data_IF_133525129689
#
_entry.id   IF_133525129689
#
_cell.length_a   1.000
_cell.length_b   1.000
_cell.length_c   1.000
_cell.angle_alpha   90.00
_cell.angle_beta   90.00
_cell.angle_gamma   90.00
#
_symmetry.space_group_name_H-M   'P 1'
#
loop_
_entity.id
_entity.type
_entity.pdbx_description
1 polymer ?
#
# COMPACT_ATOMS: atom_id res chain seq x y z
N UNK A 1 -12.61 24.66 -15.74
CA UNK A 1 -11.07 23.32 -16.51
C UNK A 1 -11.83 22.36 -15.25
N UNK A 2 -11.57 20.56 -16.42
CA UNK A 2 -11.62 19.95 -15.34
C UNK A 2 -10.43 19.96 -13.77
N UNK A 3 -11.25 19.25 -12.70
CA UNK A 3 -10.33 18.78 -11.89
C UNK A 3 -9.08 18.10 -12.28
N UNK A 4 -9.11 17.46 -12.97
CA UNK A 4 -7.98 16.29 -13.22
C UNK A 4 -7.01 17.01 -13.92
N UNK A 5 -6.99 18.22 -15.02
CA UNK A 5 -6.13 18.99 -15.59
C UNK A 5 -5.47 19.74 -14.69
N UNK A 6 -6.44 20.22 -13.11
CA UNK A 6 -5.74 21.10 -12.76
C UNK A 6 -4.76 20.15 -11.77
N UNK A 7 -5.27 19.16 -11.13
CA UNK A 7 -4.57 18.34 -10.39
C UNK A 7 -2.71 18.13 -11.04
N UNK A 8 -2.88 17.65 -12.38
CA UNK A 8 -2.13 17.44 -13.32
C UNK A 8 -1.03 19.00 -13.63
N UNK A 9 -1.70 19.92 -13.58
CA UNK A 9 -0.39 20.80 -13.62
C UNK A 9 -0.10 21.35 -12.44
N UNK A 10 -0.97 20.91 -11.05
CA UNK A 10 -0.06 21.17 -9.81
C UNK A 10 0.86 20.04 -9.43
N UNK A 11 1.09 19.23 -10.09
CA UNK A 11 2.06 18.40 -10.24
C UNK A 11 3.21 18.24 -10.54
N UNK A 12 3.13 18.82 -11.92
CA UNK A 12 4.05 19.41 -12.91
C UNK A 12 4.54 21.17 -12.44
N UNK A 13 4.09 21.76 -11.58
CA UNK A 13 4.61 22.92 -11.14
C UNK A 13 5.75 22.71 -10.37
N UNK A 14 7.47 23.08 -10.68
CA UNK A 14 8.63 22.92 -9.77
C UNK A 14 8.61 24.30 -7.87
N UNK A 15 6.97 25.04 -8.60
CA UNK A 15 6.94 26.19 -7.16
C UNK A 15 5.29 25.45 -6.53
N UNK A 16 5.22 24.58 -5.71
CA UNK A 16 3.85 24.54 -5.78
C UNK A 16 2.43 25.72 -4.82
N UNK A 17 3.77 26.68 -4.32
CA UNK A 17 3.40 27.73 -3.66
C UNK A 17 2.87 28.66 -3.92
N UNK A 18 3.40 28.96 -5.69
CA UNK A 18 2.20 30.08 -6.56
C UNK A 18 1.93 29.04 -7.66
N UNK A 19 0.81 29.21 -7.57
CA UNK A 19 -0.06 28.48 -8.73
C UNK A 19 -0.36 29.48 -9.77
N UNK A 20 -0.52 29.21 -10.55
CA UNK A 20 -0.44 30.35 -12.13
C UNK A 20 -2.14 30.85 -11.79
N UNK A 21 -2.44 31.85 -12.59
CA UNK A 21 -3.94 32.82 -12.39
C UNK A 21 -4.82 31.69 -12.74
N UNK A 22 -4.48 30.89 -13.57
CA UNK A 22 -5.97 30.07 -14.04
C UNK A 22 -5.99 29.04 -13.29
N UNK A 23 -4.67 28.23 -12.51
CA UNK A 23 -5.08 27.54 -11.06
C UNK A 23 -6.15 28.15 -10.16
N UNK A 24 -5.38 29.49 -9.86
CA UNK A 24 -5.79 30.14 -8.38
C UNK A 24 -7.43 29.96 -8.56
N UNK A 25 -8.08 30.69 -9.81
CA UNK A 25 -9.91 30.86 -10.13
C UNK A 25 -9.77 29.70 -9.95
N UNK A 26 -9.40 28.08 -10.48
CA UNK A 26 -10.13 27.04 -9.81
C UNK A 26 -10.09 26.87 -8.40
N UNK A 27 -8.60 26.73 -7.66
CA UNK A 27 -8.98 26.56 -6.68
C UNK A 27 -9.59 27.39 -5.52
N UNK A 28 -10.23 28.74 -5.72
CA UNK A 28 -11.09 29.33 -5.40
C UNK A 28 -12.31 28.84 -5.22
N UNK A 29 -12.91 27.82 -5.94
CA UNK A 29 -13.62 27.40 -6.18
C UNK A 29 -14.45 25.87 -6.00
N UNK A 30 -13.31 25.13 -5.86
CA UNK A 30 -13.41 23.64 -5.80
C UNK A 30 -12.48 23.13 -4.25
N UNK A 31 -13.42 22.89 -3.50
CA UNK A 31 -13.06 22.63 -2.30
C UNK A 31 -12.14 21.09 -2.33
N UNK A 32 -11.89 20.16 -3.57
CA UNK A 32 -11.54 19.07 -3.53
C UNK A 32 -9.97 19.34 -3.85
N UNK A 33 -10.03 20.13 -4.97
CA UNK A 33 -8.47 20.78 -5.83
C UNK A 33 -8.13 21.75 -4.91
N UNK A 34 -8.58 22.21 -3.66
CA UNK A 34 -7.76 23.25 -2.25
C UNK A 34 -7.28 22.36 -1.48
N UNK A 35 -7.95 21.37 -1.44
CA UNK A 35 -7.54 20.02 -0.50
C UNK A 35 -6.25 19.32 -1.00
N UNK A 36 -6.18 19.10 -2.25
CA UNK A 36 -5.16 17.99 -2.92
C UNK A 36 -4.18 19.35 -2.72
N UNK A 37 -4.12 20.47 -3.28
CA UNK A 37 -3.02 21.65 -3.23
C UNK A 37 -2.50 21.85 -1.67
N UNK A 38 -3.16 22.19 -0.49
CA UNK A 38 -2.76 21.97 0.88
C UNK A 38 -2.23 20.42 0.73
N UNK A 39 -2.50 19.58 0.94
CA UNK A 39 -1.28 18.32 0.94
C UNK A 39 -0.38 18.67 0.07
N UNK A 40 -0.12 18.77 -1.23
CA UNK A 40 1.01 19.29 -1.56
C UNK A 40 2.34 20.44 -1.12
N UNK A 41 1.53 21.37 -0.02
CA UNK A 41 2.61 22.04 0.28
C UNK A 41 3.21 21.57 1.43
N UNK A 42 1.98 20.65 2.02
CA UNK A 42 2.89 20.18 3.32
C UNK A 42 3.84 19.00 2.74
N UNK A 43 3.75 18.66 2.23
CA UNK A 43 4.45 17.75 1.10
C UNK A 43 6.16 18.63 1.06
N UNK A 44 5.38 19.55 0.46
CA UNK A 44 7.07 20.62 0.09
C UNK A 44 7.64 21.03 1.10
N UNK A 45 6.67 21.25 2.30
CA UNK A 45 7.34 21.83 3.57
C UNK A 45 7.92 20.32 4.52
N UNK A 46 7.71 19.59 4.45
CA UNK A 46 7.97 18.47 4.81
C UNK A 46 9.96 17.67 4.28
N UNK A 47 9.61 18.14 3.23
CA UNK A 47 10.94 17.63 2.08
C UNK A 47 12.41 18.00 2.98
N UNK A 48 12.63 19.46 3.13
CA UNK A 48 13.46 19.61 3.77
C UNK A 48 14.20 19.06 5.19
N UNK A 49 12.87 18.50 6.00
CA UNK A 49 12.90 18.20 7.35
C UNK A 49 13.41 16.82 7.07
N UNK A 50 13.69 15.72 6.17
CA UNK A 50 13.61 14.28 5.63
C UNK A 50 15.04 14.25 5.94
N UNK A 51 15.64 13.31 6.82
CA UNK A 51 17.16 13.16 7.50
C UNK A 51 18.24 12.90 6.27
N UNK A 52 18.64 14.05 6.07
CA UNK A 52 19.39 13.37 4.87
C UNK A 52 20.80 12.59 5.56
N UNK A 53 20.67 10.97 4.17
CA UNK A 53 21.62 10.23 4.95
C UNK A 53 23.17 10.93 5.34
N UNK A 54 23.67 10.65 6.35
CA UNK A 54 25.10 10.83 6.29
C UNK A 54 26.36 10.00 5.44
N UNK A 55 26.34 10.79 4.38
CA UNK A 55 27.17 9.59 3.42
C UNK A 55 28.12 9.44 3.86
N UNK A 56 29.25 8.47 4.05
CA UNK A 56 30.52 7.99 4.02
C UNK A 56 31.57 9.37 4.50
N UNK A 57 32.25 8.91 5.36
CA UNK A 57 33.24 10.21 5.85
C UNK A 57 33.99 10.71 4.58
N UNK A 58 34.00 11.71 4.00
CA UNK A 58 34.39 12.29 3.15
C UNK A 58 34.77 11.63 1.60
N UNK A 59 33.49 11.28 0.99
CA UNK A 59 32.04 11.02 -0.01
C UNK A 59 32.35 12.92 -0.79
N UNK A 60 31.92 13.36 -0.08
CA UNK A 60 31.78 15.36 -0.84
C UNK A 60 33.61 15.64 -1.48
N UNK A 61 34.45 15.08 -0.48
CA UNK A 61 35.62 15.67 -0.69
C UNK A 61 36.29 15.09 -1.88
N UNK A 62 35.72 13.87 -1.79
CA UNK A 62 36.07 12.84 -3.21
C UNK A 62 35.80 13.66 -4.64
N UNK A 63 34.15 13.52 -4.18
CA UNK A 63 33.61 14.24 -5.26
C UNK A 63 33.98 15.82 -5.78
N UNK A 64 34.37 16.47 -4.97
CA UNK A 64 34.81 17.63 -5.53
C UNK A 64 36.14 17.53 -5.61
N UNK A 65 37.22 16.69 -5.43
CA UNK A 65 38.24 16.39 -6.28
C UNK A 65 38.15 15.90 -7.37
N UNK A 66 37.28 14.94 -7.88
CA UNK A 66 36.87 14.63 -9.00
C UNK A 66 36.43 15.81 -10.34
N UNK A 67 35.69 16.86 -9.63
CA UNK A 67 35.23 17.64 -10.08
C UNK A 67 36.66 18.90 -10.83
N UNK A 68 37.64 18.67 -9.91
CA UNK A 68 38.40 19.72 -9.76
C UNK A 68 39.58 18.89 -10.67
N UNK A 69 40.09 17.93 -10.76
CA UNK A 69 40.90 17.11 -11.42
C UNK A 69 40.31 17.50 -13.23
N UNK A 70 39.08 16.87 -13.15
CA UNK A 70 38.15 16.97 -14.60
C UNK A 70 38.50 18.71 -14.86
N UNK A 71 37.90 19.66 -14.14
CA UNK A 71 38.16 21.18 -14.76
C UNK A 71 39.55 21.67 -15.34
N UNK A 72 40.94 21.06 -14.41
CA UNK A 72 41.85 20.63 -14.82
C UNK A 72 42.47 20.21 -15.84
N UNK A 73 41.50 19.07 -16.41
CA UNK A 73 41.98 18.25 -17.61
C UNK A 73 41.13 18.97 -18.57
N UNK A 74 40.01 19.39 -18.78
CA UNK A 74 39.09 20.31 -19.72
C UNK A 74 40.13 21.22 -20.10
N UNK A 75 40.94 21.97 -19.11
CA UNK A 75 41.95 23.19 -19.66
C UNK A 75 43.39 23.01 -20.69
N UNK A 76 43.35 21.78 -20.41
CA UNK A 76 44.66 20.89 -20.96
C UNK A 76 44.60 20.16 -22.52
N UNK A 77 43.22 20.24 -22.93
CA UNK A 77 42.85 20.17 -24.67
C UNK A 77 42.98 21.24 -25.19
N UNK A 78 44.08 21.04 -26.08
CA UNK A 78 44.40 22.07 -27.18
C UNK A 78 42.97 22.43 -27.59
N UNK A 79 43.04 23.45 -27.69
CA UNK A 79 41.75 24.46 -28.57
C UNK A 79 41.82 24.16 -29.63
N UNK A 80 41.01 22.91 -30.28
CA UNK A 80 40.64 22.96 -31.78
C UNK A 80 39.68 23.51 -31.62
N UNK A 81 40.09 24.44 -33.13
CA UNK A 81 38.86 25.47 -32.93
C UNK A 81 37.93 24.73 -33.39
N UNK A 82 36.55 25.11 -33.10
CA UNK A 82 35.21 24.20 -33.83
C UNK A 82 35.58 24.33 -35.05
N UNK A 83 35.80 23.76 -36.11
CA UNK A 83 35.96 23.84 -37.35
C UNK A 83 34.37 24.10 -37.56
N UNK A 84 33.86 24.79 -38.09
CA UNK A 84 32.33 24.69 -38.26
C UNK A 84 31.52 23.91 -38.62
N UNK A 85 30.94 23.28 -37.44
CA UNK A 85 30.06 22.29 -38.05
C UNK A 85 28.63 22.92 -38.45
N UNK A 86 28.76 22.69 -40.31
CA UNK A 86 27.60 23.02 -40.63
C UNK A 86 26.62 22.43 -40.63
N UNK A 87 25.85 22.31 -40.03
CA UNK A 87 24.63 22.05 -39.29
C UNK A 87 23.69 21.71 -40.78
N UNK A 88 23.85 20.90 -41.77
CA UNK A 88 23.27 20.34 -42.58
C UNK A 88 21.92 19.86 -42.44
N UNK A 89 20.62 20.86 -42.75
CA UNK A 89 19.13 20.35 -42.14
C UNK A 89 19.02 19.00 -42.94
N UNK A 90 18.77 17.93 -42.73
CA UNK A 90 18.99 16.48 -43.48
C UNK A 90 17.38 16.45 -42.63
N UNK A 91 16.55 16.61 -43.59
CA UNK A 91 15.11 15.61 -44.85
C UNK A 91 14.38 15.67 -43.75
N UNK A 92 13.04 16.89 -43.84
CA UNK A 92 11.89 16.69 -44.32
C UNK A 92 11.18 15.06 -44.76
N UNK A 93 10.71 14.11 -43.92
CA UNK A 93 9.86 13.45 -43.90
C UNK A 93 8.38 13.76 -44.47
N UNK A 94 7.88 13.03 -45.08
CA UNK A 94 6.58 13.23 -45.65
C UNK A 94 5.86 12.77 -44.86
N UNK A 95 4.60 13.29 -44.14
CA UNK A 95 3.52 12.89 -43.54
C UNK A 95 2.86 12.06 -43.94
N UNK A 96 2.24 11.36 -44.05
CA UNK A 96 1.42 10.69 -44.58
C UNK A 96 -0.40 10.95 -44.27
N UNK A 97 -1.08 11.63 -45.18
CA UNK A 97 -2.19 12.36 -44.60
C UNK A 97 -3.57 11.15 -44.82
N UNK A 98 -3.41 10.34 -44.10
CA UNK A 98 -4.63 9.53 -43.62
C UNK A 98 -6.02 9.38 -43.78
N UNK A 99 -6.40 9.68 -44.71
CA UNK A 99 -8.20 10.06 -44.82
C UNK A 99 -8.68 9.06 -44.65
N UNK A 100 -10.09 9.49 -44.04
CA UNK A 100 -11.38 8.84 -43.82
C UNK A 100 -11.69 8.38 -42.43
N UNK A 101 -12.62 9.20 -42.05
CA UNK A 101 -13.11 9.06 -40.89
C UNK A 101 -14.42 8.48 -41.25
N UNK A 102 -14.89 6.99 -40.55
CA UNK A 102 -15.91 7.00 -41.06
C UNK A 102 -17.51 6.84 -40.38
N UNK A 103 -18.26 7.79 -40.67
CA UNK A 103 -19.99 8.13 -39.74
C UNK A 103 -20.13 7.45 -38.95
N UNK A 104 -20.46 8.02 -37.91
CA UNK A 104 -21.01 7.51 -36.95
C UNK A 104 -22.49 6.66 -37.06
N UNK A 105 -22.15 5.23 -36.70
CA UNK A 105 -23.67 4.48 -36.62
C UNK A 105 -24.60 5.44 -35.80
N UNK A 106 -25.61 5.01 -36.39
CA UNK A 106 -27.15 5.51 -35.27
C UNK A 106 -27.05 4.46 -34.71
N UNK A 107 -27.44 4.05 -32.73
CA UNK A 107 -27.46 2.99 -32.79
C UNK A 107 -28.46 3.71 -31.66
N UNK A 108 -29.92 2.48 -32.13
CA UNK A 108 -30.84 2.44 -31.95
C UNK A 108 -31.55 1.86 -30.69
N UNK A 109 -32.05 2.82 -29.36
CA UNK A 109 -32.26 2.26 -27.91
C UNK A 109 -33.13 0.98 -28.24
N UNK A 110 -32.16 -0.16 -28.07
CA UNK A 110 -33.22 -1.47 -27.55
C UNK A 110 -34.08 -1.40 -26.46
N UNK A 111 -35.33 -1.66 -26.81
CA UNK A 111 -36.25 -1.21 -25.64
C UNK A 111 -35.67 -3.19 -24.54
N UNK A 112 -35.21 -2.42 -23.70
CA UNK A 112 -35.25 -3.62 -22.49
C UNK A 112 -36.94 -3.99 -21.95
N UNK A 113 -37.36 -5.42 -21.94
CA UNK A 113 -38.37 -5.66 -20.87
C UNK A 113 -37.91 -5.51 -19.54
N UNK A 114 -39.24 -5.19 -18.72
CA UNK A 114 -38.99 -5.32 -17.27
C UNK A 114 -39.00 -6.12 -16.81
N UNK A 115 -37.57 -6.39 -15.65
CA UNK A 115 -37.77 -7.49 -15.13
C UNK A 115 -38.30 -7.65 -13.92
N UNK A 116 -38.79 -9.25 -13.89
CA UNK A 116 -39.86 -9.65 -12.50
C UNK A 116 -39.23 -8.78 -11.43
N UNK A 117 -40.10 -8.49 -10.40
CA UNK A 117 -40.00 -8.07 -9.04
C UNK A 117 -39.79 -9.28 -8.28
N UNK A 118 -38.38 -8.58 -6.99
CA UNK A 118 -38.29 -10.05 -6.47
C UNK A 118 -39.23 -9.94 -5.60
N UNK A 119 -39.84 -11.41 -4.81
CA UNK A 119 -40.40 -11.53 -3.86
C UNK A 119 -40.01 -11.12 -2.72
N UNK A 120 -40.57 -10.41 -1.39
CA UNK A 120 -39.85 -10.42 -0.05
C UNK A 120 -40.46 -11.35 0.80
N UNK A 121 -38.61 -11.49 1.61
CA UNK A 121 -38.17 -12.42 2.49
C UNK A 121 -39.77 -12.55 3.11
N UNK A 122 -40.16 -13.76 3.46
CA UNK A 122 -41.00 -14.16 4.67
C UNK A 122 -40.62 -13.94 6.10
N UNK A 123 -40.89 -13.19 7.01
CA UNK A 123 -40.57 -12.76 8.25
C UNK A 123 -40.56 -14.19 8.94
N UNK A 124 -39.45 -14.79 9.09
CA UNK A 124 -39.56 -15.81 10.49
C UNK A 124 -39.67 -15.48 11.99
N UNK A 125 -40.50 -16.36 12.66
CA UNK A 125 -41.02 -15.84 13.95
C UNK A 125 -39.75 -15.90 15.11
N UNK A 126 -39.26 -14.82 15.82
CA UNK A 126 -38.60 -15.05 16.79
C UNK A 126 -38.84 -16.22 18.10
N UNK A 127 -37.52 -16.72 18.25
CA UNK A 127 -37.61 -17.94 19.09
C UNK A 127 -37.17 -17.09 20.41
N UNK A 128 -38.00 -17.11 21.46
CA UNK A 128 -37.58 -16.56 22.61
C UNK A 128 -36.86 -17.75 23.39
N UNK A 129 -35.37 -17.70 23.54
CA UNK A 129 -34.44 -18.19 24.42
C UNK A 129 -34.26 -17.64 25.99
N UNK A 130 -35.28 -18.59 26.40
CA UNK A 130 -34.86 -18.20 28.05
C UNK A 130 -33.64 -18.94 28.64
N UNK A 131 -32.60 -18.46 28.79
CA UNK A 131 -31.10 -18.45 29.05
C UNK A 131 -31.32 -18.03 30.79
N UNK A 132 -31.27 -19.25 31.60
CA UNK A 132 -31.26 -19.41 32.98
C UNK A 132 -29.71 -18.79 33.32
N UNK A 133 -30.09 -17.82 34.39
CA UNK A 133 -28.94 -17.23 35.13
C UNK A 133 -28.93 -18.38 36.34
N UNK A 134 -27.33 -18.77 36.17
CA UNK A 134 -26.96 -19.50 37.50
C UNK A 134 -25.96 -19.36 37.98
N UNK A 135 -26.19 -18.90 39.75
CA UNK A 135 -25.39 -18.06 40.90
C UNK A 135 -24.48 -18.95 40.78
N UNK A 136 -23.59 -18.39 40.68
CA UNK A 136 -21.99 -19.35 41.03
C UNK A 136 -21.46 -18.25 42.34
N UNK A 137 -22.01 -19.44 43.32
CA UNK A 137 -21.06 -19.13 44.72
C UNK A 137 -19.73 -18.85 44.67
N UNK A 138 -19.21 -17.61 45.16
CA UNK A 138 -17.70 -17.30 45.43
C UNK A 138 -16.97 -18.29 46.86
N UNK A 139 -16.15 -18.79 46.82
CA UNK A 139 -15.68 -18.82 48.39
C UNK A 139 -14.69 -18.18 48.46
N UNK A 140 -14.40 -17.12 49.40
CA UNK A 140 -13.69 -16.78 49.69
C UNK A 140 -12.73 -17.92 50.93
N UNK A 141 -11.51 -18.16 50.00
CA UNK A 141 -10.27 -18.78 50.97
C UNK A 141 -9.22 -17.88 50.58
N UNK A 142 -8.31 -17.08 51.69
CA UNK A 142 -7.12 -16.58 51.35
C UNK A 142 -5.85 -17.76 52.13
N UNK A 143 -5.14 -18.21 51.30
CA UNK A 143 -4.31 -18.92 51.40
C UNK A 143 -3.06 -17.84 52.29
N UNK A 144 -2.15 -18.38 53.59
CA UNK A 144 -1.58 -17.97 54.59
C UNK A 144 -0.24 -17.83 53.11
N UNK A 145 0.09 -16.44 53.10
CA UNK A 145 1.69 -15.64 53.07
C UNK A 145 2.88 -16.92 53.80
N UNK A 146 3.39 -17.46 52.72
CA UNK A 146 4.95 -18.27 53.13
C UNK A 146 6.29 -17.30 52.80
N UNK A 147 6.44 -16.98 53.44
CA UNK A 147 8.22 -16.07 53.31
C UNK A 147 9.00 -16.77 52.53
N UNK A 148 8.93 -16.31 50.91
CA UNK A 148 10.05 -16.61 50.16
C UNK A 148 11.38 -15.97 50.18
N UNK A 149 12.21 -17.26 50.60
CA UNK A 149 13.69 -17.17 50.99
C UNK A 149 14.55 -16.21 49.85
N UNK A 150 14.88 -15.15 50.30
CA UNK A 150 15.89 -14.16 49.25
C UNK A 150 17.53 -14.98 49.36
N UNK A 151 17.23 -15.72 48.22
CA UNK A 151 18.60 -16.53 47.96
C UNK A 151 19.22 -16.12 46.15
N UNK A 152 19.48 -14.68 46.39
CA UNK A 152 20.26 -14.25 45.10
C UNK A 152 21.24 -15.31 44.14
N UNK A 153 20.88 -15.32 43.77
CA UNK A 153 21.93 -16.48 42.54
C UNK A 153 22.54 -14.90 41.70
N UNK A 154 23.52 -14.92 41.43
CA UNK A 154 24.62 -13.83 40.03
C UNK A 154 24.60 -14.80 39.70
N UNK A 155 23.59 -14.35 38.22
CA UNK A 155 23.52 -14.85 36.92
C UNK A 155 24.75 -14.14 36.24
N UNK A 156 25.77 -14.40 35.83
CA UNK A 156 26.88 -13.80 34.86
C UNK A 156 25.89 -13.45 33.53
N UNK A 157 25.88 -12.25 33.46
CA UNK A 157 25.32 -11.25 32.43
C UNK A 157 26.54 -11.57 31.22
N UNK A 158 26.81 -12.74 30.38
CA UNK A 158 27.59 -12.83 28.94
C UNK A 158 27.13 -11.84 27.99
N UNK A 159 28.34 -10.82 27.72
CA UNK A 159 27.83 -10.08 26.85
C UNK A 159 28.08 -9.89 25.60
N UNK A 160 27.31 -10.75 25.68
CA UNK A 160 26.51 -11.19 23.18
C UNK A 160 26.01 -10.12 22.41
N UNK A 161 25.27 -9.02 23.53
CA UNK A 161 24.22 -7.78 22.56
C UNK A 161 24.53 -6.80 21.41
N UNK A 162 25.74 -7.09 21.28
CA UNK A 162 26.63 -6.36 20.76
C UNK A 162 26.82 -6.45 19.32
N UNK A 163 26.73 -7.42 18.74
CA UNK A 163 27.31 -7.69 17.21
C UNK A 163 26.00 -8.10 16.31
N UNK A 164 24.60 -8.14 17.16
CA UNK A 164 23.54 -8.30 15.96
C UNK A 164 23.01 -7.05 15.30
N UNK A 165 23.74 -5.85 15.82
CA UNK A 165 23.41 -4.42 15.49
C UNK A 165 23.09 -4.20 14.31
N UNK A 166 23.61 -4.52 13.46
CA UNK A 166 24.38 -3.96 11.68
C UNK A 166 23.53 -4.34 11.08
N UNK A 167 23.11 -5.97 10.59
CA UNK A 167 22.63 -6.60 9.91
C UNK A 167 21.15 -6.38 9.42
N UNK A 168 20.22 -5.58 10.32
CA UNK A 168 18.61 -5.72 10.36
C UNK A 168 18.33 -4.34 9.48
N UNK A 169 18.67 -3.47 8.60
CA UNK A 169 18.34 -2.74 7.85
C UNK A 169 17.71 -2.69 6.81
N UNK A 170 18.22 -3.53 6.17
CA UNK A 170 18.35 -4.22 4.68
C UNK A 170 16.53 -3.98 3.94
N UNK A 171 15.74 -5.04 4.46
CA UNK A 171 14.62 -5.51 4.61
C UNK A 171 13.45 -4.33 4.48
N UNK A 172 13.33 -3.10 5.40
CA UNK A 172 12.33 -2.65 4.98
C UNK A 172 12.51 -0.85 3.67
N UNK A 173 13.68 -1.11 3.61
CA UNK A 173 14.05 -0.32 2.03
C UNK A 173 13.07 -1.32 0.85
N UNK A 174 13.31 -2.68 1.02
CA UNK A 174 13.43 -3.53 -0.40
C UNK A 174 11.63 -3.40 -0.98
N UNK A 175 10.61 -3.25 0.74
CA UNK A 175 9.53 -3.66 0.33
C UNK A 175 9.04 -2.42 0.25
N UNK A 176 9.42 -0.85 0.86
CA UNK A 176 8.67 0.21 0.18
C UNK A 176 9.13 0.18 -1.72
N UNK A 177 10.24 0.19 -1.73
CA UNK A 177 10.74 -0.31 -3.22
C UNK A 177 9.63 -0.82 -4.37
N UNK A 178 9.41 -2.30 -3.61
CA UNK A 178 8.65 -3.21 -4.13
C UNK A 178 6.96 -2.55 -4.18
N UNK A 179 6.57 -2.48 -3.65
CA UNK A 179 5.28 -1.93 -2.93
C UNK A 179 4.89 -0.11 -3.99
N UNK A 180 5.84 0.96 -4.18
CA UNK A 180 6.17 1.86 -4.51
C UNK A 180 5.99 1.57 -6.15
N UNK A 181 7.27 0.77 -6.98
CA UNK A 181 6.74 0.05 -7.87
C UNK A 181 5.66 -0.64 -8.58
N UNK A 182 5.19 -1.55 -8.06
CA UNK A 182 3.29 -2.02 -8.21
C UNK A 182 2.51 -1.14 -8.13
N UNK A 183 2.96 0.00 -7.30
CA UNK A 183 1.87 1.44 -7.38
C UNK A 183 2.21 1.89 -8.51
N UNK A 184 3.44 2.52 -8.85
CA UNK A 184 3.68 3.06 -9.96
C UNK A 184 3.11 2.28 -11.20
N UNK A 185 3.36 1.25 -11.24
CA UNK A 185 3.07 0.61 -12.67
C UNK A 185 1.49 -0.14 -12.64
N UNK A 186 0.76 0.58 -12.01
CA UNK A 186 -0.10 0.36 -11.81
C UNK A 186 -1.32 1.70 -12.42
N UNK A 187 -0.35 2.96 -11.76
CA UNK A 187 -0.67 4.14 -12.53
C UNK A 187 -0.47 4.05 -13.80
N UNK A 188 0.41 3.69 -14.30
CA UNK A 188 0.83 4.07 -15.51
C UNK A 188 -0.61 3.56 -16.71
N UNK A 189 -1.14 2.23 -16.40
CA UNK A 189 -2.40 1.56 -16.55
C UNK A 189 -3.38 2.88 -16.96
N UNK A 190 -3.58 3.07 -18.77
CA UNK A 190 -5.04 4.63 -19.02
C UNK A 190 -5.99 3.76 -18.30
N UNK A 191 -6.45 4.66 -17.67
CA UNK A 191 -7.53 3.87 -16.55
C UNK A 191 -8.66 5.09 -17.55
N UNK A 192 -9.33 4.22 -18.11
CA UNK A 192 -10.63 3.94 -19.08
C UNK A 192 -11.69 4.61 -18.25
N UNK A 193 -11.75 5.74 -18.17
CA UNK A 193 -12.33 6.51 -17.05
C UNK A 193 -13.63 6.65 -17.43
N UNK A 194 -14.51 5.52 -16.86
CA UNK A 194 -16.09 6.18 -16.25
C UNK A 194 -16.46 6.21 -15.47
N UNK A 195 -16.68 7.33 -15.27
CA UNK A 195 -16.90 8.23 -14.31
C UNK A 195 -18.00 7.72 -13.26
N UNK A 196 -17.50 7.22 -12.00
CA UNK A 196 -18.49 6.51 -11.40
C UNK A 196 -17.61 6.60 -9.79
N UNK A 197 -19.02 7.06 -9.33
CA UNK A 197 -19.12 7.90 -7.66
C UNK A 197 -18.47 6.96 -6.64
N UNK A 198 -17.62 6.28 -6.81
CA UNK A 198 -17.35 5.03 -6.01
C UNK A 198 -17.07 6.26 -4.49
N UNK A 199 -17.04 6.13 -3.28
CA UNK A 199 -16.04 6.67 -2.54
C UNK A 199 -15.01 7.23 -2.63
N UNK A 200 -14.45 8.37 -2.63
CA UNK A 200 -13.33 9.12 -2.80
C UNK A 200 -11.90 8.07 -3.34
N UNK A 201 -11.85 8.02 -3.82
CA UNK A 201 -10.61 6.71 -4.28
C UNK A 201 -9.10 7.73 -3.35
N UNK A 202 -9.58 9.17 -3.46
CA UNK A 202 -8.35 9.77 -2.60
C UNK A 202 -8.63 8.59 -0.79
N UNK A 203 -9.42 8.97 -0.41
CA UNK A 203 -9.51 7.84 1.54
C UNK A 203 -8.76 6.99 1.51
N UNK A 204 -8.87 6.36 0.17
CA UNK A 204 -8.05 4.54 0.74
C UNK A 204 -7.17 4.85 0.62
N UNK A 205 -6.45 5.36 -0.27
CA UNK A 205 -5.29 5.52 -0.66
C UNK A 205 -4.55 6.47 0.27
N UNK A 206 -5.09 7.53 1.00
CA UNK A 206 -4.69 8.35 2.17
C UNK A 206 -4.57 7.18 3.28
N UNK A 207 -5.29 6.14 3.43
CA UNK A 207 -5.31 4.87 4.38
C UNK A 207 -4.42 4.25 4.54
N UNK A 208 -3.84 3.59 2.68
CA UNK A 208 -2.91 2.99 2.65
C UNK A 208 -0.95 3.38 2.73
N UNK A 209 -1.23 5.12 2.54
CA UNK A 209 -0.45 5.71 2.70
C UNK A 209 0.21 5.74 4.49
N UNK A 210 -0.88 6.23 5.07
CA UNK A 210 -0.65 6.31 6.85
C UNK A 210 -0.31 5.16 7.26
N UNK A 211 -0.45 3.78 6.43
CA UNK A 211 -0.04 2.51 6.93
C UNK A 211 1.31 2.56 6.54
N UNK A 212 1.46 3.05 5.45
CA UNK A 212 3.10 2.49 4.98
C UNK A 212 3.82 3.76 6.29
N UNK A 213 3.62 4.76 6.38
CA UNK A 213 4.34 5.64 7.34
C UNK A 213 4.26 4.98 8.75
N UNK A 214 3.55 4.42 9.19
CA UNK A 214 3.09 3.70 10.41
C UNK A 214 3.69 2.63 10.55
N UNK A 215 4.05 1.67 8.95
CA UNK A 215 5.27 0.61 9.18
C UNK A 215 6.19 0.95 9.36
N UNK A 216 6.94 2.15 8.30
CA UNK A 216 8.25 2.51 8.38
C UNK A 216 8.76 3.26 9.77
N UNK A 217 7.61 3.86 10.51
CA UNK A 217 8.11 4.58 11.93
C UNK A 217 7.95 3.29 13.05
N UNK A 218 7.88 2.02 12.65
CA UNK A 218 7.71 0.71 13.65
C UNK A 218 9.22 0.09 13.67
N UNK A 219 9.34 0.44 15.13
CA UNK A 219 11.07 -0.27 15.52
C UNK A 219 10.70 -1.55 15.72
N UNK A 220 10.01 -1.91 16.42
CA UNK A 220 9.94 -3.47 16.80
C UNK A 220 9.28 -4.08 16.18
N UNK A 221 9.99 -5.63 15.73
CA UNK A 221 9.17 -6.88 14.93
C UNK A 221 7.87 -7.01 14.90
N UNK A 222 7.13 -6.49 16.33
CA UNK A 222 6.05 -7.05 16.39
C UNK A 222 5.20 -5.66 15.96
N UNK A 223 5.59 -4.58 16.35
CA UNK A 223 4.71 -3.88 15.84
C UNK A 223 5.02 -3.37 13.82
N UNK A 224 5.72 -3.85 13.39
CA UNK A 224 6.06 -3.94 11.87
C UNK A 224 4.67 -5.30 11.47
N UNK A 225 4.84 -6.79 12.36
CA UNK A 225 3.61 -7.15 12.07
C UNK A 225 2.34 -6.69 12.11
N UNK A 226 2.04 -5.74 13.36
CA UNK A 226 1.14 -5.51 13.79
C UNK A 226 0.28 -4.92 12.28
N UNK A 227 0.90 -3.77 11.67
CA UNK A 227 0.83 -2.67 10.81
C UNK A 227 0.99 -3.79 9.49
N UNK A 228 1.53 -4.43 9.13
CA UNK A 228 1.25 -5.58 8.40
C UNK A 228 -0.20 -6.25 7.81
N UNK A 229 -0.47 -6.75 9.16
CA UNK A 229 -1.75 -6.88 9.18
C UNK A 229 -2.82 -6.15 9.09
N UNK A 230 -2.60 -4.99 10.12
CA UNK A 230 -3.59 -4.22 9.63
C UNK A 230 -4.03 -3.51 8.08
N UNK A 231 -2.79 -3.42 7.61
CA UNK A 231 -2.46 -3.10 5.99
C UNK A 231 -3.07 -4.65 5.32
N UNK A 232 -2.90 -5.70 5.77
CA UNK A 232 -3.63 -6.96 5.04
C UNK A 232 -5.05 -6.82 5.26
N UNK A 233 -5.98 -6.41 6.19
CA UNK A 233 -7.24 -6.11 6.31
C UNK A 233 -7.38 -5.40 5.71
N UNK A 234 -7.03 -3.96 5.64
CA UNK A 234 -7.64 -2.76 4.77
C UNK A 234 -7.87 -3.22 3.36
N UNK A 235 -6.92 -3.82 2.65
CA UNK A 235 -6.85 -4.37 1.24
C UNK A 235 -7.79 -4.88 0.98
N UNK A 236 -8.15 -6.41 2.51
CA UNK A 236 -9.12 -6.67 1.62
C UNK A 236 -10.24 -6.82 2.17
N UNK A 237 -10.49 -5.55 3.12
CA UNK A 237 -11.86 -4.76 2.72
C UNK A 237 -12.38 -4.12 1.82
N UNK A 238 -11.04 -3.27 1.21
CA UNK A 238 -11.77 -2.89 -0.06
C UNK A 238 -11.59 -4.11 -1.22
N UNK A 239 -11.03 -4.74 -1.32
CA UNK A 239 -11.12 -5.99 -2.40
C UNK A 239 -12.63 -5.92 -1.94
N UNK A 240 -13.36 -6.35 -0.93
CA UNK A 240 -14.64 -6.86 -0.88
C UNK A 240 -15.78 -5.89 -1.39
N UNK A 241 -15.36 -4.41 -0.78
CA UNK A 241 -16.01 -3.45 -1.79
C UNK A 241 -16.11 -3.44 -2.90
N UNK A 242 -14.98 -3.26 -3.83
CA UNK A 242 -15.02 -3.47 -5.09
C UNK A 242 -15.66 -4.43 -5.82
N UNK A 243 -15.56 -5.48 -5.56
CA UNK A 243 -16.03 -6.80 -6.14
C UNK A 243 -17.60 -7.05 -6.60
N UNK A 244 -18.43 -5.58 -5.64
CA UNK A 244 -19.56 -5.10 -6.23
C UNK A 244 -19.57 -4.38 -7.19
N UNK A 245 -19.08 -3.34 -7.26
CA UNK A 245 -18.89 -2.46 -7.79
C UNK A 245 -18.20 -1.89 -8.66
N UNK A 246 -16.81 -2.40 -8.98
CA UNK A 246 -15.65 -2.12 -9.73
C UNK A 246 -15.42 -2.89 -10.61
N UNK A 247 -14.37 -2.73 -11.94
CA UNK A 247 -13.66 -3.83 -12.71
C UNK A 247 -13.18 -4.69 -11.94
N UNK A 248 -13.21 -5.92 -12.61
CA UNK A 248 -12.52 -7.08 -12.37
C UNK A 248 -10.96 -6.59 -12.57
N UNK A 249 -10.01 -5.64 -13.19
CA UNK A 249 -8.88 -5.10 -13.16
C UNK A 249 -8.62 -4.65 -12.09
N UNK A 250 -9.28 -3.53 -11.41
CA UNK A 250 -8.93 -2.88 -9.91
C UNK A 250 -9.22 -3.80 -8.79
N UNK A 251 -10.31 -5.50 -8.90
CA UNK A 251 -9.53 -6.09 -7.68
C UNK A 251 -8.57 -7.29 -7.77
N UNK A 252 -8.72 -7.27 -9.13
CA UNK A 252 -6.96 -7.40 -9.40
C UNK A 252 -5.80 -7.28 -9.07
N UNK A 253 -5.94 -5.84 -8.60
CA UNK A 253 -4.80 -5.21 -8.39
C UNK A 253 -4.41 -5.18 -6.86
N UNK A 254 -6.16 -5.23 -6.26
CA UNK A 254 -5.79 -5.17 -4.71
C UNK A 254 -5.51 -6.63 -4.52
N UNK A 255 -5.84 -7.75 -5.26
CA UNK A 255 -5.32 -9.07 -4.90
C UNK A 255 -3.73 -9.31 -5.29
N UNK A 256 -2.98 -8.43 -5.83
CA UNK A 256 -1.58 -8.77 -6.03
C UNK A 256 -1.19 -7.98 -4.64
N UNK A 257 -1.83 -6.91 -4.56
CA UNK A 257 -0.98 -5.95 -3.22
C UNK A 257 -1.59 -6.79 -2.05
N UNK A 258 -2.20 -7.61 -1.83
CA UNK A 258 -2.88 -8.58 -0.50
C UNK A 258 -1.86 -9.54 -0.74
N UNK A 259 -1.36 -10.24 -1.49
CA UNK A 259 -0.89 -11.70 -1.57
C UNK A 259 0.67 -11.31 -1.13
N UNK A 260 1.36 -9.94 -2.11
CA UNK A 260 2.64 -9.79 -1.59
C UNK A 260 2.54 -9.14 -0.10
N UNK A 261 1.29 -8.49 0.58
CA UNK A 261 1.43 -7.97 2.03
C UNK A 261 1.64 -9.06 3.09
N UNK A 262 0.81 -10.50 2.55
CA UNK A 262 0.69 -11.55 3.39
C UNK A 262 2.23 -12.71 3.07
N UNK A 263 2.68 -13.04 1.85
CA UNK A 263 3.35 -13.60 1.83
C UNK A 263 5.05 -12.79 1.66
N UNK A 264 5.06 -11.77 1.29
CA UNK A 264 6.49 -11.00 1.68
C UNK A 264 6.66 -10.46 2.84
N UNK A 265 5.58 -9.41 3.32
CA UNK A 265 5.45 -9.14 4.43
C UNK A 265 5.04 -9.73 5.59
N UNK A 266 3.80 -10.44 6.07
CA UNK A 266 3.45 -10.77 7.46
C UNK A 266 4.41 -12.31 7.47
N UNK A 267 5.25 -12.80 6.88
CA UNK A 267 5.21 -14.37 6.86
C UNK A 267 6.68 -13.92 7.56
N UNK A 268 7.28 -13.03 6.71
CA UNK A 268 9.00 -12.49 6.73
C UNK A 268 8.52 -12.32 8.48
N UNK A 269 8.17 -11.48 8.76
CA UNK A 269 7.59 -10.75 9.76
C UNK A 269 7.55 -11.73 11.28
N UNK A 270 6.36 -12.38 11.12
CA UNK A 270 6.23 -13.39 11.84
C UNK A 270 7.11 -14.25 12.32
N UNK A 271 8.54 -14.82 11.11
CA UNK A 271 9.64 -15.42 12.03
C UNK A 271 10.49 -14.73 12.89
N UNK A 272 10.24 -13.31 12.84
CA UNK A 272 10.75 -12.82 13.88
C UNK A 272 10.83 -12.06 15.09
N UNK A 273 9.16 -12.41 15.04
CA UNK A 273 8.35 -12.44 16.34
C UNK A 273 8.96 -13.00 17.71
N UNK A 274 9.39 -12.80 18.67
CA UNK A 274 9.89 -13.10 19.80
C UNK A 274 8.89 -14.00 20.29
N UNK A 275 8.96 -15.58 21.13
CA UNK A 275 8.33 -16.92 21.75
C UNK A 275 7.34 -15.72 22.59
N UNK A 276 7.03 -14.99 24.06
CA UNK A 276 5.69 -14.38 24.18
C UNK A 276 4.66 -13.98 23.24
N UNK A 277 5.02 -13.33 22.49
CA UNK A 277 4.34 -13.02 21.11
C UNK A 277 3.51 -13.99 20.09
N UNK A 278 3.90 -14.86 20.40
CA UNK A 278 3.60 -16.42 19.21
C UNK A 278 2.08 -16.56 19.23
N UNK A 279 1.51 -15.99 20.50
CA UNK A 279 0.12 -16.14 20.66
C UNK A 279 -0.83 -15.16 19.26
N UNK A 280 -0.06 -13.94 18.78
CA UNK A 280 -0.29 -13.22 17.82
C UNK A 280 -0.76 -13.90 16.13
N UNK A 281 0.11 -14.70 15.87
CA UNK A 281 0.79 -15.56 14.76
C UNK A 281 -0.67 -16.46 14.80
N UNK A 282 -0.77 -17.46 15.84
CA UNK A 282 -2.15 -17.94 15.98
C UNK A 282 -3.87 -17.53 15.79
N UNK A 283 -3.31 -15.89 16.29
CA UNK A 283 -4.98 -15.02 16.06
C UNK A 283 -4.87 -14.81 14.43
N UNK A 284 -3.50 -14.57 14.18
CA UNK A 284 -3.91 -13.74 12.91
C UNK A 284 -4.31 -15.00 11.53
N UNK A 285 -3.66 -16.00 11.84
CA UNK A 285 -3.95 -17.46 11.32
C UNK A 285 -5.20 -17.78 10.92
N UNK A 286 -6.37 -17.78 12.02
CA UNK A 286 -7.40 -17.73 12.26
C UNK A 286 -7.98 -16.69 11.62
N UNK A 287 -8.32 -15.35 11.75
CA UNK A 287 -8.58 -14.50 10.89
C UNK A 287 -8.49 -14.63 9.30
N UNK A 288 -6.86 -14.96 8.31
CA UNK A 288 -7.09 -15.75 7.71
C UNK A 288 -7.79 -16.94 7.42
N UNK A 289 -7.76 -17.47 7.74
CA UNK A 289 -8.61 -18.27 7.79
C UNK A 289 -10.32 -18.50 7.16
N UNK A 290 -10.69 -17.53 7.94
CA UNK A 290 -11.45 -17.02 7.86
C UNK A 290 -12.09 -16.32 6.79
N UNK A 291 -11.03 -15.21 6.61
CA UNK A 291 -11.02 -14.17 5.07
C UNK A 291 -10.69 -15.18 4.18
N UNK A 292 -10.05 -16.08 3.79
CA UNK A 292 -10.06 -17.04 2.94
C UNK A 292 -11.26 -17.95 2.81
N UNK A 293 -12.03 -18.27 3.10
CA UNK A 293 -13.39 -19.01 3.17
C UNK A 293 -14.45 -17.63 2.65
N UNK A 294 -14.34 -16.54 3.46
CA UNK A 294 -15.57 -15.43 3.07
C UNK A 294 -14.79 -15.04 1.36
N UNK A 295 -14.04 -14.76 0.77
CA UNK A 295 -13.57 -14.81 -0.33
C UNK A 295 -13.40 -15.75 -1.23
N UNK A 296 -13.61 -16.76 -0.99
CA UNK A 296 -14.68 -17.99 -2.01
C UNK A 296 -16.07 -17.45 -1.93
N UNK A 297 -16.93 -18.06 -0.97
CA UNK A 297 -18.07 -17.43 -1.25
C UNK A 297 -18.45 -16.49 -1.99
N UNK A 298 -17.66 -15.31 -1.75
CA UNK A 298 -17.93 -14.05 -2.12
C UNK A 298 -17.73 -13.84 -3.81
N UNK A 299 -16.36 -14.91 -4.11
CA UNK A 299 -16.15 -15.17 -5.57
C UNK A 299 -17.63 -16.32 -6.28
N UNK A 300 -18.60 -17.01 -5.85
CA UNK A 300 -20.07 -17.95 -5.86
C UNK A 300 -20.85 -16.74 -6.31
N UNK A 301 -21.08 -15.58 -5.68
CA UNK A 301 -21.88 -14.41 -5.85
C UNK A 301 -21.45 -12.98 -7.16
N UNK A 302 -20.56 -12.75 -7.29
CA UNK A 302 -20.28 -11.78 -7.91
C UNK A 302 -20.44 -11.86 -9.84
N UNK A 303 -20.09 -10.84 -10.47
CA UNK A 303 -19.86 -10.92 -11.29
C UNK A 303 -18.70 -12.15 -11.85
N UNK A 304 -18.81 -12.78 -12.90
CA UNK A 304 -17.85 -13.81 -13.51
C UNK A 304 -16.28 -12.99 -13.53
N UNK A 305 -16.06 -11.68 -14.11
CA UNK A 305 -15.01 -11.07 -14.28
C UNK A 305 -13.79 -11.04 -12.77
N UNK A 306 -14.94 -11.23 -11.66
CA UNK A 306 -14.28 -10.85 -10.05
C UNK A 306 -14.26 -11.74 -9.91
N UNK A 307 -14.46 -13.07 -10.30
CA UNK A 307 -14.19 -14.37 -9.68
C UNK A 307 -12.89 -14.63 -10.00
N UNK A 308 -12.39 -14.62 -10.57
CA UNK A 308 -10.59 -15.10 -10.51
C UNK A 308 -9.84 -14.38 -9.22
N UNK A 309 -9.84 -12.95 -9.44
CA UNK A 309 -9.17 -11.97 -8.44
C UNK A 309 -9.03 -12.00 -7.10
N UNK A 310 -11.10 -12.61 -6.82
CA UNK A 310 -11.30 -13.07 -5.45
C UNK A 310 -10.68 -14.37 -5.10
N UNK A 311 -10.83 -15.17 -5.51
CA UNK A 311 -9.57 -16.79 -5.41
C UNK A 311 -8.46 -16.37 -5.46
N UNK A 312 -8.22 -15.44 -5.70
CA UNK A 312 -6.24 -15.27 -5.72
C UNK A 312 -6.34 -14.69 -4.42
N UNK A 313 -6.78 -13.57 -3.41
CA UNK A 313 -7.54 -13.29 -2.32
C UNK A 313 -7.54 -14.17 -1.82
N UNK A 314 -8.48 -15.44 -1.49
CA UNK A 314 -8.84 -16.98 -0.75
C UNK A 314 -7.29 -17.70 -0.95
N UNK A 315 -6.55 -17.87 -2.16
CA UNK A 315 -5.92 -18.75 -2.48
C UNK A 315 -4.25 -17.96 -1.49
N UNK A 316 -4.38 -17.08 -1.40
CA UNK A 316 -3.00 -15.82 -0.54
C UNK A 316 -3.19 -16.34 0.80
N UNK A 317 -4.76 -15.63 1.16
CA UNK A 317 -4.88 -15.74 2.55
C UNK A 317 -4.76 -17.36 3.59
N UNK A 318 -5.45 -18.31 2.39
CA UNK A 318 -5.02 -19.77 2.66
C UNK A 318 -3.78 -20.39 2.94
N UNK A 319 -2.70 -19.79 1.92
CA UNK A 319 -1.43 -20.30 2.18
C UNK A 319 -0.62 -19.78 3.05
N UNK A 320 -1.23 -18.28 3.49
CA UNK A 320 -0.54 -17.50 4.68
C UNK A 320 -0.73 -18.43 5.86
N UNK A 321 -2.72 -18.79 6.14
CA UNK A 321 -2.63 -19.49 7.33
C UNK A 321 -2.01 -20.42 7.37
N UNK A 322 -2.21 -21.46 6.85
CA UNK A 322 -1.02 -22.55 6.49
C UNK A 322 0.26 -22.34 7.48
N UNK A 323 0.73 -21.48 6.40
CA UNK A 323 2.56 -21.58 6.58
C UNK A 323 2.51 -20.73 8.31
N UNK A 324 1.65 -19.36 8.59
CA UNK A 324 1.65 -19.23 10.20
C UNK A 324 1.43 -20.33 11.19
N UNK A 325 0.82 -21.50 10.65
CA UNK A 325 0.07 -22.43 11.49
C UNK A 325 1.18 -23.44 12.02
N UNK A 326 1.97 -24.16 10.38
CA UNK A 326 3.10 -24.56 10.29
C UNK A 326 4.32 -23.96 11.58
N UNK A 327 4.55 -22.43 11.43
CA UNK A 327 5.47 -21.96 12.42
C UNK A 327 5.36 -22.24 13.72
N UNK A 328 3.78 -22.09 14.54
CA UNK A 328 3.58 -22.45 15.58
C UNK A 328 3.49 -23.48 15.93
N UNK A 329 3.84 -24.40 15.10
CA UNK A 329 3.68 -26.64 14.91
C UNK A 329 5.06 -26.19 15.79
N UNK A 330 6.21 -25.79 14.92
CA UNK A 330 7.82 -26.16 15.03
C UNK A 330 8.42 -25.42 16.30
N UNK A 331 8.02 -24.59 17.08
CA UNK A 331 8.45 -23.93 18.07
C UNK A 331 7.43 -25.01 19.19
N UNK A 332 7.23 -26.15 19.27
CA UNK A 332 6.84 -26.79 20.33
C UNK A 332 7.55 -28.53 20.74
#
# INVERSE_FOLDING_TARGET
>A
MKCTSVRNRLLMTSHPREPSESLRVHLDHCSSCRAFWQGLLKLDAAIPELPVPRGPSGAKARLIAQFEAEAMTAEAAPSASPAAVTFEPQVTLPIPVETKSPAPATIHPATIPPAPLPKSPQASPAKKSKRAVAQVDMPSELPPMSPISSASRHQPRTNHRKERAVLMGGLAASLIVAVGATVFLIQQRPTTTANRTIASPDLFLARIFERNVALAAAETPQRRFDQLVQLSELLWGEGRQLAQVAEAADIAAIAEMYEKVLLDGVLTQARELPEPDRHLIRRVATQLSESSKVAEQLAGQVKPSSVEPLRAIARAASTADKALRAMVREDV
#
